data_IF_777326460466
#
_entry.id   IF_777326460466
#
_cell.length_a   1.000
_cell.length_b   1.000
_cell.length_c   1.000
_cell.angle_alpha   90.00
_cell.angle_beta   90.00
_cell.angle_gamma   90.00
#
_symmetry.space_group_name_H-M   'P 1'
#
loop_
_entity.id
_entity.type
_entity.pdbx_description
1 polymer ?
#
# COMPACT_ATOMS: atom_id res chain seq x y z
N UNK A 1 -5.45 6.45 -24.36
CA UNK A 1 -3.76 6.21 -23.99
C UNK A 1 -4.46 4.78 -23.27
N UNK A 2 -3.52 3.26 -23.59
CA UNK A 2 -3.64 2.08 -23.45
C UNK A 2 -3.28 2.50 -21.90
N UNK A 3 -3.82 1.95 -20.58
CA UNK A 3 -3.44 1.32 -19.58
C UNK A 3 -2.63 0.16 -19.65
N UNK A 4 -1.32 0.23 -18.91
CA UNK A 4 -0.08 -0.46 -18.82
C UNK A 4 0.40 -0.86 -17.16
N UNK A 5 0.40 -1.98 -17.54
CA UNK A 5 1.15 -2.63 -15.92
C UNK A 5 2.07 -1.70 -15.25
N UNK A 6 2.98 -0.90 -16.20
CA UNK A 6 3.40 0.37 -15.51
C UNK A 6 2.96 1.22 -14.76
N UNK A 7 1.54 1.92 -15.34
CA UNK A 7 0.53 2.49 -14.88
C UNK A 7 -0.08 1.76 -13.64
N UNK A 8 -0.58 1.04 -13.44
CA UNK A 8 -1.16 0.19 -12.37
C UNK A 8 -0.45 0.17 -11.04
N UNK A 9 0.93 -0.51 -11.35
CA UNK A 9 1.70 -0.17 -10.22
C UNK A 9 2.31 1.24 -9.28
N UNK A 10 2.30 2.19 -10.18
CA UNK A 10 2.47 3.52 -10.23
C UNK A 10 0.63 4.10 -9.33
N UNK A 11 -0.48 3.54 -9.64
CA UNK A 11 -1.28 3.66 -9.01
C UNK A 11 -1.25 3.39 -7.58
N UNK A 12 -1.04 2.07 -7.59
CA UNK A 12 -1.31 1.20 -6.76
C UNK A 12 -0.39 1.33 -5.20
N UNK A 13 1.07 1.69 -5.62
CA UNK A 13 2.05 2.18 -5.08
C UNK A 13 1.37 3.75 -3.87
N UNK A 14 0.95 4.98 -5.13
CA UNK A 14 0.34 6.08 -4.91
C UNK A 14 -0.94 5.36 -3.69
N UNK A 15 -1.80 4.72 -3.83
CA UNK A 15 -2.66 4.46 -3.01
C UNK A 15 -2.19 4.28 -2.14
N UNK A 16 -1.60 2.92 -1.73
CA UNK A 16 -1.03 2.15 -0.96
C UNK A 16 0.05 3.72 0.24
N UNK A 17 0.46 4.74 0.05
CA UNK A 17 1.11 5.51 0.31
C UNK A 17 0.56 6.27 1.32
N UNK A 18 -0.77 6.70 0.49
CA UNK A 18 -1.69 7.96 0.60
C UNK A 18 -2.05 7.55 2.42
N UNK A 19 -3.17 6.15 2.01
CA UNK A 19 -3.76 5.27 3.18
C UNK A 19 -2.48 4.93 4.27
N UNK A 20 -1.15 4.29 4.17
CA UNK A 20 -0.38 4.07 5.07
C UNK A 20 0.26 5.15 5.80
N UNK A 21 1.21 5.95 4.75
CA UNK A 21 1.53 7.14 5.71
C UNK A 21 0.71 8.45 6.56
N UNK A 22 -0.52 8.85 5.20
CA UNK A 22 -1.40 9.95 5.80
C UNK A 22 -2.46 9.26 6.46
N UNK A 23 -2.51 7.90 6.72
CA UNK A 23 -4.15 7.95 7.35
C UNK A 23 -5.26 8.60 6.54
N UNK A 24 -5.23 8.66 5.26
CA UNK A 24 -6.29 9.32 4.50
C UNK A 24 -6.87 8.36 3.92
N UNK A 25 -8.58 8.20 4.03
CA UNK A 25 -9.57 7.54 3.44
C UNK A 25 -9.47 7.84 1.44
N UNK A 26 -8.94 6.32 1.12
CA UNK A 26 -8.44 6.27 0.00
C UNK A 26 -9.19 5.43 -0.63
N UNK A 27 -10.18 5.62 -1.68
CA UNK A 27 -10.99 4.57 -2.26
C UNK A 27 -10.34 4.46 -4.12
N UNK A 28 -9.65 3.36 -3.57
CA UNK A 28 -9.62 2.64 -5.08
C UNK A 28 -10.41 2.26 -6.33
N UNK A 29 -10.84 3.01 -7.51
CA UNK A 29 -12.25 2.28 -8.04
C UNK A 29 -11.35 2.01 -9.41
N UNK A 30 -11.73 0.56 -9.57
CA UNK A 30 -11.62 0.21 -11.04
C UNK A 30 -12.25 -0.74 -11.99
N UNK A 31 -12.43 -0.35 -13.23
CA UNK A 31 -13.65 -1.41 -14.07
C UNK A 31 -12.72 -2.46 -14.81
N UNK A 32 -13.71 -3.37 -15.05
CA UNK A 32 -13.70 -4.89 -15.62
C UNK A 32 -12.81 -4.29 -16.88
N UNK A 33 -12.95 -3.63 -17.30
CA UNK A 33 -12.19 -3.11 -19.06
C UNK A 33 -10.65 -2.67 -18.71
N UNK A 34 -10.08 -2.75 -17.54
CA UNK A 34 -9.09 -1.84 -17.01
C UNK A 34 -7.95 -2.83 -16.62
N UNK A 35 -8.71 -4.03 -16.20
CA UNK A 35 -8.38 -5.67 -15.87
C UNK A 35 -7.71 -6.08 -17.49
N UNK A 36 -6.24 -6.14 -17.41
CA UNK A 36 -5.80 -6.46 -18.57
C UNK A 36 -4.97 -7.38 -19.06
N UNK A 37 -4.60 -7.88 -17.63
CA UNK A 37 -3.33 -8.81 -17.26
C UNK A 37 -4.28 -9.70 -15.78
N UNK A 38 -3.88 -11.08 -15.28
CA UNK A 38 -4.13 -11.65 -14.67
C UNK A 38 -3.17 -11.27 -12.82
N UNK A 39 -2.14 -10.69 -13.53
CA UNK A 39 -1.49 -9.92 -12.12
C UNK A 39 -1.92 -9.22 -11.22
N UNK A 40 -2.95 -8.18 -11.98
CA UNK A 40 -3.74 -7.05 -11.50
C UNK A 40 -5.08 -7.76 -10.37
N UNK A 41 -5.30 -9.21 -10.36
CA UNK A 41 -6.04 -9.63 -9.89
C UNK A 41 -5.51 -9.89 -8.41
N UNK A 42 -4.56 -10.96 -8.70
CA UNK A 42 -3.21 -11.16 -7.91
C UNK A 42 -2.93 -10.17 -7.25
N UNK A 43 -2.60 -9.22 -7.77
CA UNK A 43 -2.18 -7.57 -6.76
C UNK A 43 -3.16 -7.18 -5.79
N UNK A 44 -5.38 -7.32 -6.49
CA UNK A 44 -6.07 -7.20 -5.98
C UNK A 44 -6.09 -7.98 -4.54
N UNK A 45 -5.83 -9.22 -4.53
CA UNK A 45 -6.16 -10.30 -3.40
C UNK A 45 -5.20 -9.96 -2.51
N UNK A 46 -3.86 -9.79 -2.77
CA UNK A 46 -3.04 -9.33 -1.62
C UNK A 46 -3.30 -8.04 -1.32
N UNK A 47 -4.04 -6.89 -1.88
CA UNK A 47 -4.25 -5.91 -0.79
C UNK A 47 -5.63 -6.25 -0.01
N UNK A 48 -6.07 -7.11 -0.54
CA UNK A 48 -7.41 -7.41 0.59
C UNK A 48 -7.10 -8.49 1.35
N UNK A 49 -6.31 -9.35 1.00
CA UNK A 49 -6.24 -10.29 2.42
C UNK A 49 -5.52 -9.75 3.22
N UNK A 50 -3.65 -9.32 2.60
CA UNK A 50 -2.51 -8.81 3.39
C UNK A 50 -2.38 -7.62 3.65
N UNK A 51 -3.20 -6.38 2.91
CA UNK A 51 -2.94 -5.55 2.97
C UNK A 51 -1.42 -4.49 2.32
N UNK A 52 -0.49 -5.58 1.79
CA UNK A 52 0.57 -5.63 1.03
C UNK A 52 0.34 -5.96 -0.49
N UNK A 53 0.99 -5.49 -1.22
CA UNK A 53 1.22 -6.28 -2.84
C UNK A 53 2.74 -6.67 -2.72
N UNK A 54 3.25 -7.83 -3.30
CA UNK A 54 4.36 -8.30 -3.40
C UNK A 54 5.67 -7.11 -4.07
N UNK A 55 6.87 -7.04 -3.95
CA UNK A 55 7.23 -5.69 -4.51
C UNK A 55 6.90 -4.71 -5.31
N UNK A 56 5.78 -4.43 -4.85
CA UNK A 56 5.45 -2.85 -4.54
C UNK A 56 6.04 -1.99 -4.69
N UNK A 57 6.52 -1.89 -3.07
CA UNK A 57 7.61 -1.21 -2.72
C UNK A 57 9.13 -1.30 -2.59
N UNK A 58 9.90 -0.73 -2.99
CA UNK A 58 11.41 -0.78 -2.86
C UNK A 58 12.01 -1.06 -1.17
N UNK A 59 13.56 -1.20 -1.32
CA UNK A 59 14.13 -1.02 -0.05
C UNK A 59 14.26 0.16 0.12
N UNK A 60 14.25 1.40 -0.48
CA UNK A 60 14.02 2.76 -0.32
C UNK A 60 13.21 3.15 0.28
N UNK A 61 11.77 2.98 -0.66
CA UNK A 61 10.31 3.10 -0.40
C UNK A 61 10.19 2.40 1.18
N UNK A 62 10.61 1.50 1.54
CA UNK A 62 10.05 0.69 3.33
C UNK A 62 10.49 1.98 3.59
N UNK A 63 12.26 2.31 3.52
CA UNK A 63 12.72 3.32 4.56
C UNK A 63 12.04 4.57 4.88
N UNK A 64 11.20 5.06 3.43
CA UNK A 64 10.85 6.29 3.65
C UNK A 64 9.46 5.96 4.54
N UNK A 65 8.48 4.87 4.18
CA UNK A 65 7.47 4.60 4.87
C UNK A 65 7.90 4.54 6.39
N UNK A 66 8.69 4.00 6.04
CA UNK A 66 8.93 3.77 8.11
C UNK A 66 9.20 4.28 8.99
N UNK A 67 9.95 5.63 8.32
CA UNK A 67 10.55 6.92 8.70
C UNK A 67 9.27 7.80 9.03
N UNK A 68 8.43 7.68 7.75
CA UNK A 68 7.62 8.72 7.70
C UNK A 68 6.45 8.21 9.57
N UNK A 69 6.22 7.11 9.37
CA UNK A 69 4.99 6.47 10.16
C UNK A 69 5.58 6.35 11.75
N UNK A 70 6.76 6.82 12.01
CA UNK A 70 7.39 6.19 13.08
C UNK A 70 6.78 6.80 14.46
N UNK A 71 6.98 8.40 14.38
CA UNK A 71 5.99 9.04 15.26
C UNK A 71 4.43 8.62 15.46
N UNK A 72 3.64 8.29 14.40
CA UNK A 72 2.74 7.67 14.98
C UNK A 72 2.66 5.87 15.19
N UNK A 73 3.48 5.59 15.19
CA UNK A 73 3.87 3.95 15.40
C UNK A 73 4.54 3.93 17.01
N UNK A 74 4.65 4.85 17.12
CA UNK A 74 5.36 4.89 18.59
C UNK A 74 4.15 5.20 19.72
N UNK A 75 3.15 6.23 19.14
CA UNK A 75 2.17 6.24 20.14
C UNK A 75 0.96 4.81 20.35
N UNK A 76 1.41 3.40 19.20
CA UNK A 76 0.56 2.69 19.62
C UNK A 76 1.52 1.16 20.04
N UNK A 77 2.93 1.69 20.35
CA UNK A 77 4.08 0.80 20.72
C UNK A 77 4.41 0.16 19.96
N UNK A 78 5.02 0.28 18.60
CA UNK A 78 4.90 -0.21 17.03
C UNK A 78 6.10 0.12 16.33
N UNK A 79 6.94 0.62 17.31
CA UNK A 79 8.00 1.28 17.15
C UNK A 79 9.56 0.88 17.55
N UNK A 80 9.49 -0.66 17.90
CA UNK A 80 10.71 -1.39 18.59
C UNK A 80 11.59 -1.95 17.10
N UNK A 81 10.93 -2.07 16.01
CA UNK A 81 11.76 -2.11 14.99
C UNK A 81 11.19 -1.94 13.52
N UNK A 82 12.27 -1.96 12.75
CA UNK A 82 11.91 -1.95 11.11
C UNK A 82 10.99 -2.65 10.69
N UNK A 83 10.79 -3.89 11.22
CA UNK A 83 9.57 -4.71 10.97
C UNK A 83 8.25 -4.49 11.74
N UNK A 84 8.44 -3.93 12.92
CA UNK A 84 7.06 -3.75 13.80
C UNK A 84 6.35 -2.16 12.80
N UNK A 85 7.48 -1.49 12.37
CA UNK A 85 6.88 0.07 11.65
C UNK A 85 6.38 -0.15 10.67
N UNK A 86 7.11 -1.10 9.65
CA UNK A 86 6.28 -1.65 8.64
C UNK A 86 5.11 -2.40 8.56
N UNK A 87 5.10 -3.12 9.83
CA UNK A 87 3.73 -3.54 10.29
C UNK A 87 2.43 -2.61 10.77
N UNK A 88 3.15 -1.42 11.04
CA UNK A 88 1.93 -0.61 11.56
C UNK A 88 1.72 0.22 10.22
N UNK A 89 2.43 0.19 9.20
CA UNK A 89 2.07 1.34 7.83
C UNK A 89 1.38 0.19 7.36
N UNK A 90 1.35 -0.82 7.46
CA UNK A 90 0.20 -1.85 6.44
C UNK A 90 -1.03 -2.22 7.06
N UNK A 91 -1.13 -1.97 8.90
CA UNK A 91 -1.86 -1.99 9.21
C UNK A 91 -2.63 -0.32 8.97
N UNK A 92 -2.69 0.35 8.67
CA UNK A 92 -3.05 1.94 8.44
C UNK A 92 -3.33 1.53 6.57
N UNK A 93 -2.81 1.03 6.06
CA UNK A 93 -3.17 0.22 4.37
C UNK A 93 -4.15 -0.22 4.42
N UNK A 94 -4.87 -1.04 5.39
CA UNK A 94 -5.99 -2.10 5.76
C UNK A 94 -6.70 -1.04 5.54
N UNK A 95 -6.67 0.30 6.71
CA UNK A 95 -7.82 0.48 7.29
C UNK A 95 -7.91 1.65 6.61
N UNK A 96 -7.22 2.18 5.73
CA UNK A 96 -7.76 3.00 5.15
C UNK A 96 -8.22 3.55 3.57
N UNK A 97 -7.26 2.46 2.53
CA UNK A 97 -7.48 1.93 1.67
C UNK A 97 -8.77 0.74 1.71
N UNK A 98 -9.56 1.61 0.63
CA UNK A 98 -10.63 0.53 0.16
C UNK A 98 -10.55 0.18 -0.99
N UNK A 99 -10.58 -0.45 -1.82
CA UNK A 99 -10.83 -1.17 -3.22
C UNK A 99 -12.77 -1.57 -3.51
#
# INVERSE_FOLDING_TARGET
GTYTLASWKDDLKTAVRLAGEKSRHVTFLISDSQIIDESMVEDLSALLSTGEVPSLLDSADISNVTESVRTRAKACRMDGSRTDLFAFFVRQVRRFLHI
#
